data_IF_927274222534
#
_entry.id   IF_927274222534
#
_cell.length_a   1.000
_cell.length_b   1.000
_cell.length_c   1.000
_cell.angle_alpha   90.00
_cell.angle_beta   90.00
_cell.angle_gamma   90.00
#
_symmetry.space_group_name_H-M   'P 1'
#
loop_
_entity.id
_entity.type
_entity.pdbx_description
1 polymer ?
#
# COMPACT_ATOMS: atom_id res chain seq x y z
N UNK A 1 -26.97 -3.50 11.34
CA UNK A 1 -25.52 -3.36 10.69
C UNK A 1 -26.08 -1.57 10.44
N UNK A 2 -25.47 -0.37 10.42
CA UNK A 2 -26.02 1.09 9.75
C UNK A 2 -25.90 1.13 8.64
N UNK A 3 -27.36 1.41 7.54
CA UNK A 3 -27.30 1.35 6.35
C UNK A 3 -26.02 2.73 6.10
N UNK A 4 -24.58 2.41 5.65
CA UNK A 4 -23.70 3.27 4.75
C UNK A 4 -23.83 4.26 3.92
N UNK A 5 -25.30 4.04 3.27
CA UNK A 5 -25.48 4.59 1.82
C UNK A 5 -25.94 5.90 2.24
N UNK A 6 -27.36 6.44 3.27
CA UNK A 6 -27.24 7.47 3.80
C UNK A 6 -27.43 7.52 5.09
N UNK A 7 -26.29 8.43 5.72
CA UNK A 7 -26.16 8.56 6.76
C UNK A 7 -26.94 10.05 7.40
N UNK A 8 -28.32 9.98 7.97
CA UNK A 8 -29.25 11.02 7.86
C UNK A 8 -28.86 12.41 8.77
N UNK A 9 -27.80 11.69 10.14
CA UNK A 9 -27.70 13.11 10.74
C UNK A 9 -26.07 13.56 10.38
N UNK A 10 -25.29 13.00 9.51
CA UNK A 10 -24.40 13.36 9.03
C UNK A 10 -24.77 14.30 7.61
N UNK A 11 -25.55 13.99 6.73
CA UNK A 11 -26.93 14.75 5.67
C UNK A 11 -27.14 16.11 6.39
N UNK A 12 -27.61 15.70 7.16
CA UNK A 12 -28.79 16.66 7.78
C UNK A 12 -27.70 18.14 8.26
N UNK A 13 -26.68 17.58 8.71
CA UNK A 13 -25.81 18.34 9.41
C UNK A 13 -25.05 19.03 8.23
N UNK A 14 -24.68 18.74 7.48
CA UNK A 14 -24.17 19.29 5.92
C UNK A 14 -24.66 20.22 5.38
N UNK A 15 -26.11 19.85 4.73
CA UNK A 15 -27.23 20.64 4.36
C UNK A 15 -27.57 21.67 5.61
N UNK A 16 -27.32 22.04 6.35
CA UNK A 16 -27.75 23.11 7.24
C UNK A 16 -26.74 23.81 7.16
N UNK A 17 -25.25 23.27 7.41
CA UNK A 17 -23.70 23.88 6.88
C UNK A 17 -24.03 24.84 5.81
N UNK A 18 -23.78 23.91 4.57
CA UNK A 18 -24.86 24.90 3.07
C UNK A 18 -25.52 25.73 3.47
N UNK A 19 -26.33 25.43 4.38
CA UNK A 19 -27.83 26.86 4.36
C UNK A 19 -26.83 27.64 4.72
N UNK A 20 -26.03 27.70 5.89
CA UNK A 20 -25.95 28.69 6.81
C UNK A 20 -24.48 29.37 5.94
N UNK A 21 -23.79 29.02 5.41
CA UNK A 21 -22.47 29.56 5.04
C UNK A 21 -23.09 30.16 3.13
N UNK A 22 -23.85 29.74 2.30
CA UNK A 22 -24.10 29.92 1.06
C UNK A 22 -23.27 28.87 0.21
N UNK A 23 -22.64 27.80 0.54
CA UNK A 23 -21.67 27.35 -0.06
C UNK A 23 -22.17 26.34 -0.71
N UNK A 24 -21.32 26.05 -1.34
CA UNK A 24 -21.98 24.64 -2.82
C UNK A 24 -21.05 23.28 -2.19
N UNK A 25 -21.65 22.44 -1.85
CA UNK A 25 -21.06 21.44 -1.32
C UNK A 25 -21.15 19.99 -2.53
N UNK A 26 -19.58 19.14 -2.51
CA UNK A 26 -20.08 18.19 -3.44
C UNK A 26 -20.99 17.16 -2.69
N UNK A 27 -21.40 16.51 -4.28
CA UNK A 27 -22.41 15.38 -4.13
C UNK A 27 -21.87 14.10 -4.50
N UNK A 28 -22.32 13.54 -4.38
CA UNK A 28 -22.95 11.76 -4.96
C UNK A 28 -23.84 11.22 -4.29
N UNK A 29 -24.87 10.91 -5.56
CA UNK A 29 -26.32 10.11 -5.29
C UNK A 29 -25.74 8.76 -5.94
N UNK A 30 -26.57 7.84 -5.56
CA UNK A 30 -26.44 6.70 -5.61
C UNK A 30 -28.46 5.86 -6.38
N UNK A 31 -28.91 5.54 -7.74
CA UNK A 31 -30.11 5.36 -7.48
C UNK A 31 -30.74 4.09 -7.11
N UNK A 32 -31.20 3.85 -5.77
CA UNK A 32 -31.96 2.64 -5.57
C UNK A 32 -32.81 1.33 -6.35
N UNK A 33 -32.74 0.72 -6.04
CA UNK A 33 -33.89 -0.09 -6.34
C UNK A 33 -35.40 0.15 -5.87
N UNK A 34 -35.35 0.79 -4.49
CA UNK A 34 -36.34 1.43 -3.80
C UNK A 34 -35.87 2.66 -3.46
N UNK A 35 -36.40 3.23 -3.07
CA UNK A 35 -36.16 4.80 -2.39
C UNK A 35 -35.91 4.31 -1.38
N UNK A 36 -35.72 3.45 -0.25
CA UNK A 36 -34.96 3.06 1.12
C UNK A 36 -33.79 2.36 0.93
N UNK A 37 -33.52 2.30 -0.38
CA UNK A 37 -31.70 1.78 -0.94
C UNK A 37 -31.31 3.39 -1.64
N UNK A 38 -31.52 3.82 -1.58
CA UNK A 38 -30.84 5.03 -2.43
C UNK A 38 -29.78 5.88 -1.56
N UNK A 39 -28.75 5.89 -2.28
CA UNK A 39 -27.63 7.01 -1.26
C UNK A 39 -27.38 8.06 -1.60
N UNK A 40 -27.12 9.17 -0.53
CA UNK A 40 -26.61 10.27 -0.65
C UNK A 40 -25.13 10.35 0.11
N UNK A 41 -23.96 10.94 -0.63
CA UNK A 41 -23.33 11.20 0.22
C UNK A 41 -22.96 12.56 -0.25
N UNK A 42 -22.28 13.64 0.82
CA UNK A 42 -22.01 15.33 0.71
C UNK A 42 -20.94 14.94 1.82
N UNK A 43 -19.77 15.59 1.18
CA UNK A 43 -18.13 15.85 1.96
C UNK A 43 -18.07 17.69 1.58
N UNK A 44 -16.99 17.91 2.47
CA UNK A 44 -16.46 19.22 2.40
C UNK A 44 -15.66 19.55 1.75
N UNK A 45 -14.65 18.42 1.71
CA UNK A 45 -13.09 18.09 1.30
C UNK A 45 -13.06 17.23 0.32
N UNK A 46 -13.91 16.02 -0.05
CA UNK A 46 -13.60 15.05 -1.27
C UNK A 46 -14.33 15.70 -2.45
N UNK A 47 -13.90 15.14 -3.58
CA UNK A 47 -14.29 15.70 -4.91
C UNK A 47 -15.94 14.76 -4.96
N UNK A 48 -16.82 15.09 -5.57
CA UNK A 48 -17.81 14.37 -5.93
C UNK A 48 -17.68 12.71 -6.65
N UNK A 49 -16.50 13.12 -7.69
CA UNK A 49 -16.03 11.94 -8.23
C UNK A 49 -15.58 11.01 -7.22
N UNK A 50 -14.94 11.09 -6.37
CA UNK A 50 -14.76 10.00 -5.54
C UNK A 50 -15.28 9.80 -4.31
N UNK A 51 -16.55 10.35 -4.22
CA UNK A 51 -17.69 10.04 -3.13
C UNK A 51 -18.91 9.31 -4.05
N UNK A 52 -18.28 9.36 -5.42
CA UNK A 52 -19.37 8.29 -6.35
C UNK A 52 -18.27 6.88 -6.51
N UNK A 53 -17.17 7.36 -6.54
CA UNK A 53 -16.10 5.60 -6.32
C UNK A 53 -16.72 5.38 -5.26
N UNK A 54 -17.14 6.00 -3.99
CA UNK A 54 -17.69 4.87 -2.48
C UNK A 54 -18.89 4.14 -2.86
N UNK A 55 -19.93 5.01 -3.19
CA UNK A 55 -21.23 5.16 -3.52
C UNK A 55 -21.31 3.65 -4.79
N UNK A 56 -20.76 3.64 -5.43
CA UNK A 56 -20.29 2.41 -6.49
C UNK A 56 -20.28 1.13 -5.80
N UNK A 57 -19.79 1.04 -4.83
CA UNK A 57 -18.75 -0.13 -3.82
C UNK A 57 -20.44 -0.42 -3.14
N UNK A 58 -21.40 -0.06 -2.74
CA UNK A 58 -22.45 -0.25 -1.89
C UNK A 58 -23.70 -1.33 -2.90
N UNK A 59 -23.91 -2.14 -2.01
CA UNK A 59 -24.68 -3.42 -2.46
C UNK A 59 -26.29 -2.52 -2.81
N UNK A 60 -26.89 -2.65 -4.13
CA UNK A 60 -28.39 -2.33 -4.01
C UNK A 60 -28.43 -0.91 -4.98
N UNK A 61 -26.88 0.13 -5.11
CA UNK A 61 -27.07 1.11 -6.14
C UNK A 61 -26.88 0.46 -7.51
N UNK A 62 -27.60 1.13 -8.47
CA UNK A 62 -27.37 0.76 -9.98
C UNK A 62 -27.04 1.69 -10.78
N UNK A 63 -27.47 2.90 -10.88
CA UNK A 63 -27.12 4.25 -11.53
C UNK A 63 -26.19 5.08 -10.11
N UNK A 64 -25.13 5.87 -10.59
CA UNK A 64 -24.97 6.74 -9.79
C UNK A 64 -24.82 8.57 -10.57
N UNK A 65 -24.37 9.31 -9.99
CA UNK A 65 -24.01 10.63 -10.28
C UNK A 65 -23.63 11.39 -9.37
N UNK A 66 -23.09 12.52 -9.83
CA UNK A 66 -21.99 13.44 -8.83
C UNK A 66 -22.41 14.94 -9.17
N UNK A 67 -22.26 16.02 -8.49
CA UNK A 67 -21.99 17.66 -9.03
C UNK A 67 -21.73 18.09 -7.44
N UNK A 68 -22.55 19.35 -7.49
CA UNK A 68 -22.63 20.42 -6.54
C UNK A 68 -24.64 20.29 -6.16
N UNK A 69 -24.08 20.90 -4.58
CA UNK A 69 -25.63 20.59 -3.74
C UNK A 69 -25.24 22.21 -3.65
N UNK A 70 -26.66 22.87 -3.30
CA UNK A 70 -26.26 24.27 -2.45
C UNK A 70 -27.58 23.88 -1.83
N UNK A 71 -28.05 25.41 -0.69
CA UNK A 71 -29.29 25.13 0.21
C UNK A 71 -29.73 26.51 0.51
N UNK A 72 -30.71 26.71 -0.23
CA UNK A 72 -31.44 28.27 -0.34
C UNK A 72 -32.93 27.93 0.42
N UNK A 73 -33.17 28.43 1.58
CA UNK A 73 -34.29 28.56 2.63
C UNK A 73 -34.42 27.00 2.99
N UNK A 74 -35.08 26.01 2.24
CA UNK A 74 -35.65 24.74 2.70
C UNK A 74 -35.78 23.97 1.24
N UNK A 75 -35.08 24.49 -0.01
CA UNK A 75 -34.65 24.00 -1.05
C UNK A 75 -33.50 23.44 -1.03
N UNK A 76 -33.28 22.12 -1.58
CA UNK A 76 -31.83 21.51 -1.61
C UNK A 76 -31.31 21.25 -3.33
N UNK A 77 -31.04 22.36 -3.88
CA UNK A 77 -30.47 21.99 -5.21
C UNK A 77 -29.10 21.42 -5.19
N UNK A 78 -29.52 20.67 -6.39
CA UNK A 78 -29.51 19.74 -7.30
C UNK A 78 -28.44 20.24 -8.58
N UNK A 79 -27.76 20.49 -8.64
CA UNK A 79 -26.82 20.44 -9.94
C UNK A 79 -25.66 19.38 -10.32
N UNK A 80 -26.06 18.45 -11.12
CA UNK A 80 -25.45 16.78 -11.47
C UNK A 80 -24.73 17.36 -12.53
N UNK A 81 -23.52 16.78 -12.83
CA UNK A 81 -22.67 16.95 -14.05
C UNK A 81 -24.11 15.97 -15.15
N UNK A 82 -24.73 14.82 -15.15
CA UNK A 82 -25.09 13.89 -15.04
C UNK A 82 -26.48 13.65 -14.60
N UNK A 83 -27.99 14.68 -15.11
CA UNK A 83 -29.12 14.32 -14.40
C UNK A 83 -29.72 12.48 -14.78
N UNK A 84 -29.81 12.62 -13.24
CA UNK A 84 -30.68 10.86 -13.06
C UNK A 84 -31.80 11.16 -12.66
N UNK A 85 -32.97 10.06 -13.78
CA UNK A 85 -34.32 10.29 -14.01
C UNK A 85 -34.77 9.41 -12.75
N UNK A 86 -35.47 10.43 -11.54
CA UNK A 86 -35.77 9.43 -10.08
C UNK A 86 -34.88 9.87 -8.82
N UNK A 87 -33.87 11.09 -9.26
CA UNK A 87 -33.53 11.61 -7.68
C UNK A 87 -34.23 12.24 -6.91
N UNK A 88 -34.99 13.05 -7.65
CA UNK A 88 -36.01 13.97 -6.92
C UNK A 88 -37.00 13.05 -5.71
N UNK A 89 -37.36 11.70 -6.52
CA UNK A 89 -38.56 11.51 -6.36
C UNK A 89 -37.87 10.50 -5.37
N UNK A 90 -36.94 10.10 -5.40
CA UNK A 90 -36.06 8.68 -3.92
C UNK A 90 -35.70 9.59 -2.96
N UNK A 91 -35.25 10.80 -3.40
CA UNK A 91 -34.61 12.12 -2.24
C UNK A 91 -35.96 12.23 -0.82
N UNK A 92 -36.44 12.90 -1.97
CA UNK A 92 -38.04 13.26 -1.40
C UNK A 92 -38.75 12.63 -0.63
N UNK A 93 -38.57 10.88 -0.83
CA UNK A 93 -39.02 9.71 -0.31
C UNK A 93 -38.40 9.65 0.94
N UNK A 94 -37.13 9.32 1.17
CA UNK A 94 -35.74 9.40 1.66
C UNK A 94 -35.89 10.50 3.14
N UNK A 95 -35.83 11.67 2.38
CA UNK A 95 -36.11 13.03 3.25
C UNK A 95 -37.25 13.02 4.39
N UNK A 96 -38.46 12.21 3.67
CA UNK A 96 -39.60 11.84 4.40
C UNK A 96 -39.29 11.05 5.09
N UNK A 97 -38.90 10.01 5.30
CA UNK A 97 -38.76 8.69 6.33
C UNK A 97 -37.34 8.86 7.03
N UNK A 98 -36.63 10.07 7.10
CA UNK A 98 -35.49 10.12 8.26
C UNK A 98 -35.94 11.32 8.86
N UNK A 99 -37.17 11.59 8.54
CA UNK A 99 -37.86 12.93 9.06
C UNK A 99 -37.33 14.47 8.90
N UNK A 100 -36.67 14.40 7.46
CA UNK A 100 -36.11 15.84 7.28
C UNK A 100 -37.08 16.30 6.08
N UNK A 101 -38.57 16.43 6.38
CA UNK A 101 -39.47 16.61 5.42
C UNK A 101 -39.73 18.68 5.28
N UNK A 102 -39.01 18.70 5.44
CA UNK A 102 -38.72 20.56 5.51
C UNK A 102 -37.64 20.72 4.62
N UNK A 103 -37.14 19.65 4.04
CA UNK A 103 -36.33 20.36 2.85
C UNK A 103 -36.73 19.39 1.88
N UNK A 104 -36.53 20.61 0.64
CA UNK A 104 -37.28 20.27 -0.68
C UNK A 104 -36.04 19.54 -1.82
N UNK A 105 -36.03 18.49 -2.24
CA UNK A 105 -34.61 18.60 -3.62
C UNK A 105 -35.04 18.80 -4.84
N UNK A 106 -34.20 19.78 -5.49
CA UNK A 106 -35.35 20.22 -6.18
C UNK A 106 -34.12 20.24 -7.58
N UNK A 107 -33.75 19.91 -8.87
CA UNK A 107 -32.89 19.32 -9.94
C UNK A 107 -32.44 20.90 -10.56
N UNK A 108 -31.39 21.17 -10.72
CA UNK A 108 -30.93 22.30 -11.85
C UNK A 108 -29.94 21.58 -12.71
N UNK A 109 -30.12 22.40 -13.96
CA UNK A 109 -29.41 22.18 -14.79
C UNK A 109 -28.01 23.10 -14.70
N UNK A 110 -26.99 23.03 -15.68
CA UNK A 110 -25.64 23.65 -15.80
C UNK A 110 -25.95 25.21 -16.32
N UNK A 111 -27.27 25.30 -16.48
CA UNK A 111 -27.59 27.21 -16.95
C UNK A 111 -28.20 27.56 -16.02
N UNK A 112 -29.01 26.87 -14.68
CA UNK A 112 -29.52 27.60 -13.56
C UNK A 112 -30.74 27.20 -13.63
N UNK A 113 -31.52 26.37 -14.82
CA UNK A 113 -33.09 26.25 -14.75
C UNK A 113 -33.03 25.15 -14.27
N UNK A 114 -34.41 25.14 -13.61
CA UNK A 114 -34.78 24.01 -12.58
C UNK A 114 -35.64 22.78 -14.04
N UNK A 115 -34.95 21.82 -13.56
CA UNK A 115 -35.27 20.63 -14.65
C UNK A 115 -36.21 19.85 -14.15
N UNK A 116 -37.15 19.61 -15.08
CA UNK A 116 -38.15 18.73 -14.56
C UNK A 116 -38.03 17.61 -14.96
N UNK A 117 -37.61 16.69 -13.67
CA UNK A 117 -37.38 15.23 -13.60
C UNK A 117 -37.76 14.31 -14.27
N UNK A 118 -39.48 14.90 -14.88
CA UNK A 118 -40.20 13.72 -15.87
C UNK A 118 -39.72 14.04 -17.22
N UNK A 119 -39.21 15.16 -17.56
CA UNK A 119 -38.78 15.68 -19.21
C UNK A 119 -37.10 14.48 -19.90
N UNK A 120 -37.14 13.97 -18.31
CA UNK A 120 -35.65 13.22 -18.17
C UNK A 120 -35.68 12.23 -19.48
N UNK A 121 -35.24 11.46 -20.14
CA UNK A 121 -35.17 10.02 -20.90
C UNK A 121 -35.12 9.57 -19.82
N UNK A 122 -35.68 8.17 -20.37
CA UNK A 122 -35.77 7.27 -19.34
C UNK A 122 -35.03 6.54 -19.80
N UNK A 123 -33.70 6.44 -19.26
CA UNK A 123 -32.61 5.48 -19.72
C UNK A 123 -32.43 4.21 -20.02
N UNK A 124 -33.82 3.84 -20.56
CA UNK A 124 -33.60 2.41 -21.26
C UNK A 124 -34.39 2.38 -21.91
N UNK A 125 -35.00 3.32 -22.99
CA UNK A 125 -35.06 3.69 -24.32
C UNK A 125 -34.47 4.77 -24.98
N UNK A 126 -33.52 4.32 -26.02
CA UNK A 126 -33.29 5.42 -27.08
C UNK A 126 -34.47 6.28 -28.05
N UNK A 127 -33.95 7.51 -27.53
CA UNK A 127 -34.33 8.47 -27.68
C UNK A 127 -34.36 8.61 -29.54
N UNK A 128 -35.24 7.70 -30.60
CA UNK A 128 -35.38 8.33 -31.97
C UNK A 128 -36.04 10.03 -32.08
N UNK A 129 -35.44 10.80 -32.58
CA UNK A 129 -36.25 12.28 -32.92
C UNK A 129 -36.72 11.68 -35.02
N UNK A 130 -37.58 12.42 -34.99
CA UNK A 130 -38.26 12.66 -36.30
C UNK A 130 -38.00 13.79 -36.88
N UNK A 131 -38.13 14.00 -38.31
CA UNK A 131 -38.60 13.92 -39.46
C UNK A 131 -37.61 14.98 -40.81
N UNK A 132 -37.95 13.97 -41.83
CA UNK A 132 -38.27 14.30 -42.98
C UNK A 132 -37.42 15.74 -44.36
N UNK A 133 -36.84 15.32 -45.46
CA UNK A 133 -37.26 14.44 -46.31
C UNK A 133 -35.89 15.31 -47.39
N UNK A 134 -35.56 14.01 -47.92
CA UNK A 134 -34.93 14.12 -49.98
C UNK A 134 -33.53 13.01 -50.46
N UNK A 135 -34.46 12.86 -51.50
CA UNK A 135 -33.66 11.51 -52.66
C UNK A 135 -31.90 12.26 -52.59
N UNK A 136 -31.73 11.00 -53.40
CA UNK A 136 -30.54 10.56 -54.24
C UNK A 136 -29.36 10.73 -53.23
N UNK A 137 -28.47 9.28 -53.35
CA UNK A 137 -27.06 8.76 -53.93
C UNK A 137 -27.64 7.69 -53.92
N UNK A 138 -28.02 6.67 -55.03
CA UNK A 138 -27.55 5.28 -55.01
C UNK A 138 -25.95 4.89 -54.74
N UNK A 139 -24.81 5.24 -54.76
CA UNK A 139 -23.50 5.33 -54.99
C UNK A 139 -23.21 4.88 -53.32
N UNK A 140 -23.57 5.76 -52.67
CA UNK A 140 -23.03 5.86 -51.36
C UNK A 140 -23.49 4.94 -50.26
N UNK A 141 -24.43 4.25 -50.46
CA UNK A 141 -24.94 3.50 -49.81
C UNK A 141 -24.38 1.70 -49.91
N UNK A 142 -24.30 1.87 -51.25
CA UNK A 142 -23.05 0.80 -51.79
C UNK A 142 -21.51 0.74 -51.49
N UNK A 143 -21.07 1.63 -51.41
CA UNK A 143 -19.77 2.06 -50.65
C UNK A 143 -20.16 1.55 -49.10
N UNK A 144 -20.72 1.77 -48.52
CA UNK A 144 -20.85 2.02 -46.86
C UNK A 144 -20.80 0.43 -46.34
N UNK A 145 -21.85 -0.42 -47.17
CA UNK A 145 -22.23 -1.77 -47.57
C UNK A 145 -20.52 -2.28 -47.47
N UNK A 146 -19.91 -1.88 -48.62
CA UNK A 146 -18.60 -1.99 -48.36
C UNK A 146 -17.73 -2.54 -47.56
N UNK A 147 -17.39 -1.30 -46.43
CA UNK A 147 -16.68 -0.75 -45.49
C UNK A 147 -17.46 -1.36 -44.56
N UNK A 148 -18.80 -1.77 -44.31
CA UNK A 148 -19.26 -2.62 -43.13
C UNK A 148 -18.96 -4.08 -43.44
N UNK A 149 -18.34 -4.80 -44.34
CA UNK A 149 -18.07 -5.51 -44.34
C UNK A 149 -16.91 -5.84 -44.06
N UNK A 150 -15.83 -5.21 -44.65
CA UNK A 150 -14.24 -5.33 -44.32
C UNK A 150 -14.12 -4.99 -42.93
N UNK A 151 -15.01 -4.03 -42.30
CA UNK A 151 -14.60 -3.65 -40.56
C UNK A 151 -15.47 -5.13 -39.69
N UNK A 152 -16.32 -5.80 -40.70
CA UNK A 152 -16.72 -6.99 -39.80
C UNK A 152 -15.57 -8.07 -39.58
N UNK A 153 -15.28 -8.39 -40.98
CA UNK A 153 -13.55 -9.72 -40.98
C UNK A 153 -12.99 -8.89 -40.36
N UNK A 154 -12.24 -8.05 -40.22
CA UNK A 154 -11.18 -7.04 -39.67
C UNK A 154 -11.43 -7.85 -37.97
N UNK A 155 -12.80 -6.95 -37.17
CA UNK A 155 -13.36 -7.50 -35.64
C UNK A 155 -13.14 -9.19 -36.10
N UNK A 156 -14.04 -10.32 -36.79
CA UNK A 156 -13.49 -11.40 -36.50
C UNK A 156 -12.37 -11.99 -36.29
N UNK A 157 -11.11 -10.98 -37.10
CA UNK A 157 -9.95 -11.47 -37.09
C UNK A 157 -9.04 -11.84 -35.85
N UNK A 158 -9.60 -10.48 -35.01
CA UNK A 158 -9.26 -10.67 -33.48
C UNK A 158 -9.28 -11.22 -32.61
N UNK A 159 -7.79 -12.23 -32.10
CA UNK A 159 -8.06 -13.09 -31.35
C UNK A 159 -7.99 -13.62 -29.91
N UNK A 160 -9.19 -11.98 -29.52
CA UNK A 160 -9.80 -11.67 -28.73
C UNK A 160 -11.03 -11.57 -28.17
N UNK A 161 -11.86 -12.69 -27.34
CA UNK A 161 -13.27 -12.36 -28.01
C UNK A 161 -14.18 -11.29 -26.92
N UNK A 162 -13.26 -10.66 -26.00
CA UNK A 162 -13.98 -9.84 -25.15
C UNK A 162 -14.02 -8.15 -26.56
N UNK A 163 -13.06 -8.30 -26.55
CA UNK A 163 -12.63 -7.32 -28.13
C UNK A 163 -14.08 -6.98 -28.84
N UNK A 164 -13.37 -8.62 -29.57
CA UNK A 164 -14.21 -9.00 -30.94
C UNK A 164 -15.76 -8.56 -30.59
N UNK A 165 -16.29 -9.06 -29.16
CA UNK A 165 -17.74 -8.89 -29.08
C UNK A 165 -18.53 -7.53 -28.77
N UNK A 166 -17.29 -6.61 -28.53
CA UNK A 166 -17.74 -5.11 -28.41
C UNK A 166 -17.44 -4.22 -29.65
N UNK A 167 -16.56 -4.56 -30.31
CA UNK A 167 -16.44 -4.35 -32.13
C UNK A 167 -17.61 -4.52 -33.23
N UNK A 168 -18.23 -6.43 -32.61
CA UNK A 168 -19.32 -6.54 -33.14
C UNK A 168 -20.64 -5.94 -32.81
N UNK A 169 -20.91 -4.95 -31.56
CA UNK A 169 -22.08 -4.74 -31.84
C UNK A 169 -21.77 -2.90 -32.01
N UNK A 170 -20.91 -2.82 -32.48
CA UNK A 170 -20.80 -1.27 -33.14
C UNK A 170 -20.78 -1.46 -34.57
N UNK A 171 -20.14 -2.81 -35.54
CA UNK A 171 -20.58 -3.26 -36.80
C UNK A 171 -22.19 -3.04 -37.01
N UNK A 172 -22.63 -3.89 -36.12
CA UNK A 172 -24.09 -4.34 -35.89
C UNK A 172 -25.08 -2.60 -35.71
N UNK A 173 -24.86 -1.91 -34.93
CA UNK A 173 -24.96 -0.71 -34.94
C UNK A 173 -25.13 0.36 -36.15
N UNK A 174 -23.83 0.42 -37.06
CA UNK A 174 -23.60 0.65 -38.64
C UNK A 174 -24.47 0.21 -39.37
N UNK A 175 -24.68 -0.92 -39.24
CA UNK A 175 -25.89 -1.48 -40.22
C UNK A 175 -27.08 -1.18 -40.01
N UNK A 176 -27.57 -0.75 -38.82
CA UNK A 176 -28.94 -0.32 -38.65
C UNK A 176 -28.96 0.99 -38.87
N UNK A 177 -28.22 1.95 -38.81
CA UNK A 177 -27.51 3.52 -39.30
C UNK A 177 -27.71 3.46 -40.87
N UNK A 178 -27.44 2.18 -41.68
CA UNK A 178 -27.61 2.41 -43.25
C UNK A 178 -29.07 1.80 -42.88
N UNK A 179 -29.53 1.02 -42.71
CA UNK A 179 -31.21 0.42 -43.20
C UNK A 179 -32.10 1.76 -42.43
N UNK A 180 -31.68 2.59 -41.77
CA UNK A 180 -32.59 3.94 -41.34
C UNK A 180 -32.16 5.04 -42.73
N UNK A 181 -31.35 4.93 -43.48
CA UNK A 181 -30.39 6.09 -44.31
C UNK A 181 -30.31 7.11 -43.81
N UNK A 182 -29.33 6.98 -42.55
CA UNK A 182 -28.38 7.76 -42.14
C UNK A 182 -26.97 7.08 -42.65
N UNK A 183 -27.20 7.88 -43.79
CA UNK A 183 -25.27 7.72 -44.08
C UNK A 183 -24.28 7.98 -43.78
N UNK A 184 -24.63 9.55 -43.38
CA UNK A 184 -23.12 10.15 -42.14
C UNK A 184 -23.32 9.49 -41.11
N UNK A 185 -24.05 9.05 -39.91
CA UNK A 185 -23.55 8.96 -39.22
C UNK A 185 -22.87 7.48 -38.89
N UNK A 186 -23.69 6.54 -40.29
CA UNK A 186 -23.30 5.25 -40.67
C UNK A 186 -21.31 5.88 -41.19
N UNK A 187 -21.13 6.61 -41.68
CA UNK A 187 -20.02 7.25 -41.91
C UNK A 187 -19.02 7.19 -41.36
N UNK A 188 -19.24 8.38 -40.22
CA UNK A 188 -18.87 8.89 -38.92
C UNK A 188 -18.25 7.58 -38.25
N UNK A 189 -19.42 6.62 -37.78
CA UNK A 189 -19.31 5.29 -37.01
C UNK A 189 -17.82 4.45 -37.33
N UNK A 190 -18.05 3.91 -38.96
CA UNK A 190 -17.31 3.41 -39.27
C UNK A 190 -15.80 3.84 -39.35
N UNK A 191 -15.85 5.51 -39.46
CA UNK A 191 -14.02 5.75 -38.94
C UNK A 191 -13.69 5.72 -37.70
N UNK A 192 -14.22 5.72 -37.15
CA UNK A 192 -14.52 5.84 -35.60
C UNK A 192 -13.51 4.10 -35.29
N UNK A 193 -14.38 3.53 -35.79
CA UNK A 193 -14.25 1.81 -35.78
C UNK A 193 -12.66 1.17 -36.71
N UNK A 194 -12.56 1.95 -37.47
CA UNK A 194 -11.69 1.58 -38.28
C UNK A 194 -9.94 2.12 -37.70
N UNK A 195 -10.04 3.45 -37.17
CA UNK A 195 -9.00 3.81 -36.65
C UNK A 195 -9.07 3.40 -34.68
N UNK A 196 -10.10 2.62 -34.24
CA UNK A 196 -10.09 1.37 -33.22
C UNK A 196 -9.73 0.40 -33.38
N UNK A 197 -9.78 -0.37 -34.58
CA UNK A 197 -9.04 -1.73 -35.30
C UNK A 197 -7.41 -1.18 -35.91
N UNK A 198 -7.41 -0.62 -35.67
CA UNK A 198 -5.97 0.44 -36.93
C UNK A 198 -4.88 0.34 -35.71
N UNK A 199 -5.37 1.04 -34.71
CA UNK A 199 -5.00 1.04 -32.82
C UNK A 199 -4.48 0.27 -32.48
N UNK A 200 -5.37 -1.13 -32.22
CA UNK A 200 -5.41 -2.44 -32.06
C UNK A 200 -4.52 -3.30 -32.62
N UNK A 201 -4.08 -3.20 -34.01
CA UNK A 201 -3.30 -3.65 -35.17
C UNK A 201 -1.85 -3.12 -34.61
N UNK A 202 -2.01 -1.97 -34.20
CA UNK A 202 -0.72 -1.47 -33.93
C UNK A 202 -0.36 -1.25 -32.39
N UNK A 203 -1.50 -1.77 -31.60
CA UNK A 203 -0.38 -2.36 -30.12
C UNK A 203 -0.35 -3.75 -29.74
N UNK A 204 -0.29 -4.80 -30.88
CA UNK A 204 0.37 -6.05 -30.80
C UNK A 204 1.93 -6.11 -30.59
N UNK A 205 2.47 -4.87 -30.60
CA UNK A 205 4.08 -4.95 -30.40
C UNK A 205 4.74 -4.53 -29.01
N UNK A 206 3.71 -5.02 -27.81
CA UNK A 206 4.03 -4.90 -26.60
C UNK A 206 4.49 -6.49 -26.14
N UNK A 207 5.68 -6.26 -25.47
CA UNK A 207 6.30 -7.63 -24.63
C UNK A 207 4.88 -8.02 -23.68
N UNK A 208 4.42 -9.46 -24.21
CA UNK A 208 4.03 -10.41 -23.17
C UNK A 208 3.98 -10.07 -21.51
N UNK A 209 3.80 -9.98 -21.09
CA UNK A 209 4.03 -9.83 -19.68
C UNK A 209 5.54 -10.87 -18.96
N UNK A 210 5.44 -12.01 -19.04
CA UNK A 210 6.37 -13.09 -19.42
C UNK A 210 7.59 -12.66 -19.94
N UNK A 211 7.92 -11.81 -20.81
CA UNK A 211 8.75 -11.08 -21.66
C UNK A 211 9.48 -10.04 -20.44
N UNK A 212 8.83 -9.21 -20.06
CA UNK A 212 8.91 -8.26 -18.90
C UNK A 212 9.71 -8.90 -17.68
N UNK A 213 9.07 -9.98 -17.22
CA UNK A 213 9.20 -10.32 -16.42
C UNK A 213 10.90 -10.98 -16.19
N UNK A 214 10.98 -12.09 -17.41
CA UNK A 214 12.60 -12.77 -17.67
C UNK A 214 13.50 -11.53 -17.84
N UNK A 215 13.14 -10.59 -18.70
CA UNK A 215 13.95 -9.46 -18.80
C UNK A 215 14.68 -9.11 -17.31
N UNK A 216 13.34 -8.68 -15.82
CA UNK A 216 13.86 -8.06 -15.34
C UNK A 216 14.38 -9.13 -14.13
N UNK A 217 14.15 -10.19 -14.08
CA UNK A 217 15.24 -11.33 -13.92
C UNK A 217 15.98 -11.27 -14.05
N UNK A 218 16.47 -11.75 -15.81
CA UNK A 218 17.78 -11.72 -16.11
C UNK A 218 18.55 -10.63 -15.29
N UNK A 219 17.98 -9.11 -15.58
CA UNK A 219 18.73 -7.85 -14.89
C UNK A 219 19.33 -8.13 -13.58
N UNK A 220 18.47 -9.04 -12.70
CA UNK A 220 18.74 -9.53 -10.89
C UNK A 220 20.01 -10.36 -11.07
N UNK A 221 19.76 -11.36 -12.12
CA UNK A 221 20.40 -12.46 -11.73
C UNK A 221 22.13 -11.70 -12.19
N UNK A 222 22.16 -10.83 -12.93
CA UNK A 222 23.34 -10.05 -13.60
C UNK A 222 23.91 -9.54 -12.06
N UNK A 223 23.15 -8.54 -11.38
CA UNK A 223 23.43 -7.93 -10.11
C UNK A 223 24.31 -9.14 -9.13
N UNK A 224 23.49 -9.93 -8.90
CA UNK A 224 24.04 -10.92 -7.95
C UNK A 224 25.08 -11.45 -8.46
N UNK A 225 25.33 -11.97 -9.36
CA UNK A 225 26.78 -12.17 -10.56
C UNK A 225 27.95 -11.12 -10.11
N UNK A 226 27.47 -10.42 -10.12
CA UNK A 226 28.74 -9.38 -9.89
C UNK A 226 29.23 -9.65 -8.39
N UNK A 227 28.18 -9.55 -7.65
CA UNK A 227 28.27 -9.99 -6.05
C UNK A 227 29.38 -11.07 -6.14
N UNK A 228 28.65 -12.25 -6.06
CA UNK A 228 29.55 -13.45 -6.38
C UNK A 228 30.69 -13.34 -6.57
N UNK A 229 31.25 -12.89 -7.83
CA UNK A 229 32.69 -12.56 -8.31
C UNK A 229 33.81 -11.45 -7.54
N UNK A 230 32.90 -10.58 -6.74
CA UNK A 230 33.72 -10.11 -5.27
C UNK A 230 33.74 -10.35 -3.94
N UNK A 231 33.25 -12.73 -4.28
CA UNK A 231 33.72 -12.76 -2.78
C UNK A 231 34.41 -13.93 -3.14
N UNK A 232 35.35 -14.84 -1.98
CA UNK A 232 36.52 -15.46 -1.84
C UNK A 232 36.29 -17.14 -2.84
N UNK A 233 37.20 -17.34 -3.72
CA UNK A 233 37.11 -18.74 -4.69
C UNK A 233 36.30 -19.80 -3.92
N UNK A 234 36.63 -20.09 -2.81
CA UNK A 234 35.99 -21.07 -1.61
C UNK A 234 34.08 -21.11 -1.77
N UNK A 235 33.74 -19.46 -1.71
CA UNK A 235 32.91 -19.53 -1.35
C UNK A 235 31.69 -18.93 -2.42
N UNK A 236 32.48 -18.40 -3.52
CA UNK A 236 32.15 -18.07 -5.04
C UNK A 236 31.25 -19.02 -5.52
N UNK A 237 32.34 -20.54 -5.79
CA UNK A 237 31.96 -21.60 -6.49
C UNK A 237 30.44 -22.03 -6.40
N UNK A 238 30.03 -21.97 -4.95
CA UNK A 238 28.47 -22.95 -4.94
C UNK A 238 27.59 -22.38 -5.37
N UNK A 239 27.81 -20.92 -4.96
CA UNK A 239 27.07 -19.76 -5.70
C UNK A 239 26.65 -19.41 -7.36
N UNK A 240 28.24 -19.36 -7.46
CA UNK A 240 27.89 -19.39 -8.90
C UNK A 240 27.64 -20.65 -9.59
N UNK A 241 27.83 -21.70 -9.22
CA UNK A 241 26.82 -23.07 -10.04
C UNK A 241 25.09 -22.69 -9.80
N UNK A 242 24.82 -22.37 -8.72
CA UNK A 242 23.28 -22.21 -8.46
C UNK A 242 23.17 -20.77 -9.84
N UNK A 243 23.58 -19.55 -9.76
CA UNK A 243 23.59 -18.48 -10.69
C UNK A 243 23.50 -19.50 -12.47
N UNK A 244 24.41 -20.14 -12.68
CA UNK A 244 24.01 -20.72 -13.71
C UNK A 244 22.64 -21.50 -13.95
N UNK A 245 22.45 -22.31 -12.88
CA UNK A 245 21.04 -23.06 -13.14
C UNK A 245 19.73 -22.21 -13.22
N UNK A 246 20.04 -21.02 -12.55
CA UNK A 246 18.67 -19.65 -12.79
C UNK A 246 18.81 -19.21 -14.05
N UNK A 247 20.53 -18.90 -14.76
CA UNK A 247 20.53 -18.53 -15.62
C UNK A 247 19.47 -19.64 -17.14
N UNK A 248 20.09 -20.68 -17.09
CA UNK A 248 19.50 -22.09 -17.38
C UNK A 248 17.57 -22.02 -17.35
N UNK A 249 16.76 -21.90 -16.13
CA UNK A 249 15.70 -21.61 -16.16
C UNK A 249 15.43 -21.03 -16.60
N UNK A 250 16.11 -19.15 -16.75
CA UNK A 250 15.01 -18.26 -17.34
C UNK A 250 15.27 -18.12 -18.85
N UNK A 251 16.07 -19.08 -19.65
CA UNK A 251 16.21 -19.34 -21.05
C UNK A 251 15.18 -20.94 -21.44
N UNK A 252 14.90 -21.67 -20.38
CA UNK A 252 14.12 -22.85 -20.46
C UNK A 252 12.37 -21.35 -20.32
N UNK A 253 12.60 -20.95 -20.16
CA UNK A 253 11.01 -20.05 -19.40
C UNK A 253 10.02 -20.64 -18.20
N UNK A 254 11.30 -20.88 -17.49
CA UNK A 254 10.77 -21.47 -15.73
C UNK A 254 11.06 -19.96 -14.89
N UNK A 255 10.29 -19.48 -15.32
CA UNK A 255 10.28 -18.02 -14.91
C UNK A 255 9.93 -18.02 -13.00
N UNK A 256 9.21 -19.02 -12.96
CA UNK A 256 8.77 -19.00 -11.66
C UNK A 256 10.18 -19.46 -10.53
N UNK A 257 10.71 -21.00 -11.19
CA UNK A 257 11.38 -21.31 -10.30
C UNK A 257 12.89 -20.90 -10.78
N UNK A 258 12.95 -20.25 -11.26
CA UNK A 258 14.11 -18.63 -11.48
C UNK A 258 13.71 -17.63 -10.71
N UNK A 259 12.53 -17.84 -10.24
CA UNK A 259 12.24 -15.87 -8.98
C UNK A 259 12.92 -16.74 -7.87
N UNK A 260 12.33 -17.68 -7.79
CA UNK A 260 12.55 -18.64 -6.34
C UNK A 260 14.01 -19.24 -6.00
N UNK A 261 14.81 -19.63 -6.77
CA UNK A 261 16.17 -19.62 -7.13
C UNK A 261 16.95 -18.30 -6.85
N UNK A 262 16.87 -17.36 -7.73
CA UNK A 262 17.14 -15.86 -7.45
C UNK A 262 16.98 -15.23 -6.03
N UNK A 263 15.90 -15.54 -5.08
CA UNK A 263 15.71 -15.21 -3.58
C UNK A 263 16.77 -15.88 -3.07
N UNK A 264 16.84 -17.22 -3.06
CA UNK A 264 17.72 -18.03 -2.45
C UNK A 264 19.42 -17.95 -2.68
N UNK A 265 19.39 -17.31 -3.60
CA UNK A 265 20.86 -16.48 -4.27
C UNK A 265 21.02 -15.97 -3.13
N UNK A 266 20.00 -14.77 -3.45
CA UNK A 266 20.58 -13.30 -2.98
C UNK A 266 20.79 -13.63 -1.18
N UNK A 267 19.93 -14.37 -0.47
CA UNK A 267 20.12 -14.94 1.06
C UNK A 267 20.86 -15.24 1.07
N UNK A 268 22.05 -16.65 0.49
CA UNK A 268 23.27 -16.85 0.48
C UNK A 268 24.39 -15.85 0.08
N UNK A 269 24.00 -14.89 -0.67
CA UNK A 269 25.06 -13.67 -1.19
C UNK A 269 24.97 -12.91 0.62
N UNK A 270 23.89 -12.68 1.11
CA UNK A 270 23.82 -11.89 2.14
C UNK A 270 24.68 -12.29 3.30
N UNK A 271 24.15 -13.71 3.65
CA UNK A 271 25.12 -14.70 4.52
C UNK A 271 26.53 -14.76 4.30
N UNK A 272 26.76 -14.61 2.89
CA UNK A 272 28.25 -14.72 2.80
C UNK A 272 29.11 -13.21 3.27
N UNK A 273 28.41 -12.63 2.44
CA UNK A 273 29.16 -10.85 3.12
C UNK A 273 28.78 -10.54 4.86
N UNK A 274 27.52 -11.29 5.59
CA UNK A 274 27.87 -11.23 7.08
C UNK A 274 29.53 -11.70 7.25
N UNK A 275 29.59 -13.34 7.08
CA UNK A 275 31.13 -13.84 7.35
C UNK A 275 32.04 -12.93 6.90
N UNK A 276 32.42 -12.43 5.98
CA UNK A 276 33.56 -11.70 5.78
C UNK A 276 33.82 -10.26 6.28
N UNK A 277 33.05 -9.24 6.94
CA UNK A 277 33.08 -8.35 7.56
C UNK A 277 33.66 -8.98 9.33
N UNK A 278 34.58 -8.42 9.62
CA UNK A 278 35.69 -8.18 10.90
C UNK A 278 34.52 -8.19 11.89
N UNK A 279 33.44 -9.07 12.47
CA UNK A 279 32.70 -8.73 13.43
C UNK A 279 33.31 -8.35 14.50
N UNK A 280 33.36 -7.02 14.82
CA UNK A 280 33.90 -6.91 16.20
C UNK A 280 33.30 -7.72 17.12
N UNK A 281 34.29 -8.43 18.10
CA UNK A 281 33.80 -9.48 19.11
C UNK A 281 33.03 -8.83 20.50
N UNK A 282 32.03 -8.97 20.53
CA UNK A 282 31.10 -7.68 21.39
C UNK A 282 31.39 -8.72 22.79
N UNK A 283 32.18 -10.04 22.86
CA UNK A 283 32.24 -10.60 24.15
C UNK A 283 33.60 -10.07 24.32
N UNK A 284 34.84 -9.88 23.24
CA UNK A 284 35.84 -9.31 23.42
C UNK A 284 35.87 -8.26 24.17
N UNK A 285 35.01 -7.12 23.61
CA UNK A 285 34.97 -5.67 24.06
C UNK A 285 34.25 -5.65 25.84
N UNK A 286 33.26 -6.92 26.01
CA UNK A 286 32.70 -6.59 27.45
C UNK A 286 33.85 -7.42 28.46
N UNK A 287 34.64 -8.60 28.26
CA UNK A 287 35.91 -9.28 28.64
C UNK A 287 36.90 -8.35 29.11
N UNK A 288 36.99 -7.70 28.12
CA UNK A 288 37.99 -6.38 29.10
C UNK A 288 37.19 -5.37 29.77
N UNK A 289 36.40 -4.72 29.57
CA UNK A 289 35.84 -3.60 30.40
C UNK A 289 35.84 -4.84 32.41
N UNK A 290 35.31 -6.00 31.74
CA UNK A 290 35.16 -6.72 33.21
C UNK A 290 36.42 -6.64 33.95
N UNK A 291 36.84 -7.06 33.39
CA UNK A 291 38.45 -7.35 34.41
C UNK A 291 39.14 -6.33 34.94
N UNK A 292 38.56 -4.85 34.30
CA UNK A 292 39.25 -3.65 34.48
C UNK A 292 38.30 -3.15 35.28
N UNK A 293 37.17 -3.72 35.75
CA UNK A 293 36.00 -3.32 36.94
C UNK A 293 36.43 -4.51 38.07
N UNK A 294 36.70 -5.80 37.40
CA UNK A 294 37.06 -6.65 38.68
C UNK A 294 38.28 -6.05 39.06
N UNK A 295 39.70 -5.80 38.72
CA UNK A 295 40.29 -5.59 39.37
C UNK A 295 40.39 -4.39 40.46
N UNK A 296 39.44 -3.47 40.27
CA UNK A 296 39.45 -2.47 41.23
C UNK A 296 38.43 -3.36 42.21
N UNK A 297 37.03 -3.90 42.30
CA UNK A 297 36.56 -4.67 42.87
C UNK A 297 37.76 -5.53 43.95
N UNK A 298 38.46 -6.40 43.15
CA UNK A 298 39.38 -7.51 44.06
C UNK A 298 40.17 -6.46 44.66
N UNK A 299 40.56 -5.03 44.69
CA UNK A 299 41.41 -4.04 45.64
C UNK A 299 40.23 -3.67 47.23
N UNK A 300 39.39 -3.63 46.40
CA UNK A 300 38.15 -3.60 47.48
C UNK A 300 37.88 -4.24 48.21
N UNK A 301 37.40 -5.83 48.10
CA UNK A 301 37.28 -6.92 48.76
C UNK A 301 38.70 -7.21 49.55
N UNK A 302 39.85 -7.20 49.00
CA UNK A 302 41.15 -7.17 50.23
C UNK A 302 41.32 -6.38 51.13
N UNK A 303 40.72 -4.88 51.07
CA UNK A 303 40.60 -3.46 52.06
C UNK A 303 39.12 -3.99 52.87
N UNK A 304 38.65 -4.32 52.48
CA UNK A 304 37.21 -5.39 53.50
C UNK A 304 37.60 -6.43 54.44
N UNK A 305 38.17 -6.98 54.01
CA UNK A 305 38.57 -8.18 54.84
C UNK A 305 39.92 -8.04 55.33
N UNK A 306 40.78 -7.07 55.18
CA UNK A 306 41.74 -6.68 56.16
C UNK A 306 41.34 -6.73 57.89
N UNK A 307 39.93 -5.73 57.75
CA UNK A 307 39.32 -5.27 59.22
C UNK A 307 39.21 -5.93 59.68
N UNK A 308 39.08 -7.37 59.42
CA UNK A 308 39.02 -8.77 60.10
C UNK A 308 37.36 -8.15 61.08
N UNK A 309 36.38 -7.91 60.26
CA UNK A 309 34.96 -7.90 60.49
C UNK A 309 34.07 -8.98 59.70
N UNK A 310 33.09 -9.86 60.65
CA UNK A 310 32.88 -10.46 59.75
C UNK A 310 31.55 -10.58 58.88
N UNK A 311 30.99 -9.50 59.07
CA UNK A 311 30.37 -8.65 58.24
C UNK A 311 30.70 -8.05 57.06
N UNK A 312 32.19 -7.18 56.87
CA UNK A 312 32.72 -6.79 55.89
C UNK A 312 33.13 -8.41 55.49
N UNK A 313 33.98 -9.37 55.68
CA UNK A 313 34.18 -10.52 54.69
C UNK A 313 33.01 -11.07 54.09
N UNK A 314 31.50 -11.01 54.39
CA UNK A 314 30.60 -11.56 53.72
C UNK A 314 30.00 -10.34 52.43
N UNK A 315 30.06 -9.05 53.10
CA UNK A 315 30.18 -7.79 51.90
C UNK A 315 31.09 -8.43 50.27
N UNK A 316 32.61 -8.30 51.14
CA UNK A 316 33.39 -8.80 49.94
C UNK A 316 33.56 -10.44 49.28
N UNK A 317 33.21 -11.25 50.24
CA UNK A 317 32.65 -12.80 49.89
C UNK A 317 31.72 -12.46 48.26
N UNK A 318 30.48 -11.50 48.32
CA UNK A 318 29.42 -11.33 47.76
C UNK A 318 30.23 -11.18 46.27
N UNK A 319 30.66 -10.08 46.04
CA UNK A 319 31.23 -9.39 44.72
C UNK A 319 30.60 -8.92 43.91
N UNK A 320 30.96 -8.29 42.87
CA UNK A 320 30.31 -7.59 42.05
C UNK A 320 28.49 -8.82 41.27
N UNK A 321 28.83 -10.43 41.27
CA UNK A 321 27.76 -11.02 40.76
C UNK A 321 26.84 -10.93 41.79
N UNK A 322 26.85 -10.87 43.10
CA UNK A 322 25.79 -10.70 43.60
C UNK A 322 25.03 -9.28 43.91
N UNK A 323 25.66 -8.63 43.60
CA UNK A 323 25.32 -6.85 43.44
C UNK A 323 24.44 -6.73 42.24
N UNK A 324 24.86 -7.46 41.24
CA UNK A 324 24.15 -7.09 39.72
C UNK A 324 22.60 -7.77 39.46
N UNK A 325 22.33 -8.65 40.33
CA UNK A 325 20.76 -8.97 40.54
C UNK A 325 20.20 -9.78 39.28
N UNK A 326 21.21 -10.49 38.65
CA UNK A 326 21.19 -11.20 37.52
C UNK A 326 21.31 -10.69 36.12
N UNK A 327 21.75 -9.56 36.45
CA UNK A 327 21.83 -8.92 35.14
C UNK A 327 23.15 -9.03 34.60
N UNK A 328 23.80 -9.61 34.95
CA UNK A 328 25.08 -9.90 34.44
C UNK A 328 24.71 -11.27 33.40
N UNK A 329 24.13 -12.13 34.41
CA UNK A 329 23.75 -13.29 33.41
C UNK A 329 23.12 -13.44 32.17
N UNK A 330 22.26 -12.35 32.22
CA UNK A 330 21.02 -11.87 31.17
C UNK A 330 21.92 -11.45 29.73
N UNK A 331 22.72 -10.47 30.15
CA UNK A 331 23.28 -9.23 29.47
C UNK A 331 24.74 -11.05 28.68
N UNK A 332 25.32 -11.89 29.10
CA UNK A 332 26.04 -12.69 29.45
C UNK A 332 25.39 -13.47 28.17
N UNK A 333 24.28 -13.81 28.59
CA UNK A 333 23.60 -14.84 27.36
C UNK A 333 23.11 -14.36 26.18
N UNK A 334 22.82 -13.06 26.15
CA UNK A 334 22.81 -12.14 24.69
C UNK A 334 23.51 -11.63 24.22
N UNK A 335 24.79 -11.43 24.70
CA UNK A 335 26.35 -11.26 23.90
C UNK A 335 26.51 -12.95 23.41
N UNK A 336 26.38 -14.07 24.05
CA UNK A 336 26.62 -15.46 23.06
C UNK A 336 25.70 -15.67 22.09
N UNK A 337 24.24 -15.31 22.23
CA UNK A 337 23.52 -15.23 21.33
C UNK A 337 24.00 -14.62 19.90
N UNK A 338 24.07 -13.30 20.24
CA UNK A 338 24.65 -12.34 19.53
C UNK A 338 25.61 -12.84 18.53
N UNK A 339 26.77 -13.63 18.99
CA UNK A 339 28.14 -14.14 18.36
C UNK A 339 27.59 -15.03 17.47
N UNK A 340 26.44 -16.42 18.63
CA UNK A 340 26.48 -17.40 17.79
C UNK A 340 25.33 -17.24 16.28
N UNK A 341 24.56 -16.09 16.19
CA UNK A 341 23.65 -15.72 15.52
C UNK A 341 23.89 -15.17 13.98
N UNK A 342 23.18 -15.68 12.91
CA UNK A 342 23.57 -15.17 11.91
C UNK A 342 22.26 -14.70 10.77
N UNK A 343 22.13 -13.82 9.92
CA UNK A 343 21.09 -13.60 9.35
C UNK A 343 20.06 -12.70 9.88
N UNK A 344 18.60 -13.67 9.71
CA UNK A 344 17.53 -12.76 9.94
C UNK A 344 17.16 -13.13 12.21
N UNK A 345 18.28 -14.20 12.16
CA UNK A 345 18.33 -14.72 13.66
C UNK A 345 19.56 -13.61 14.20
N UNK A 346 20.04 -12.98 13.87
CA UNK A 346 21.24 -11.95 13.92
C UNK A 346 20.33 -10.58 14.73
N UNK A 347 19.93 -10.09 13.55
CA UNK A 347 19.04 -9.02 14.29
C UNK A 347 18.01 -9.74 15.05
N UNK A 348 17.30 -10.71 15.54
CA UNK A 348 16.47 -10.59 16.79
C UNK A 348 17.64 -11.13 18.26
N UNK A 349 18.85 -11.94 17.94
CA UNK A 349 19.67 -11.52 18.87
C UNK A 349 20.14 -10.23 18.89
N UNK A 350 20.38 -9.38 18.19
CA UNK A 350 21.19 -7.80 18.58
C UNK A 350 20.15 -7.11 18.79
N UNK A 351 18.60 -7.09 18.78
CA UNK A 351 17.51 -6.82 19.32
C UNK A 351 17.42 -7.10 20.77
N UNK A 352 17.58 -8.43 21.11
CA UNK A 352 17.75 -9.00 22.38
C UNK A 352 18.81 -8.20 23.37
N UNK A 353 20.06 -8.11 22.67
CA UNK A 353 21.41 -7.51 23.13
C UNK A 353 21.17 -6.09 23.88
N UNK A 354 20.55 -5.36 22.32
CA UNK A 354 20.16 -3.79 22.61
C UNK A 354 19.41 -4.01 24.14
N UNK A 355 18.17 -3.99 24.16
CA UNK A 355 17.22 -4.67 26.12
C UNK A 355 18.10 -4.31 26.82
N UNK A 356 18.68 -5.94 26.83
CA UNK A 356 20.11 -6.42 27.96
C UNK A 356 20.89 -5.17 28.13
N UNK A 357 21.67 -4.84 27.16
CA UNK A 357 22.81 -3.34 27.06
C UNK A 357 21.75 -2.03 28.12
N UNK A 358 20.54 -1.77 27.68
CA UNK A 358 19.81 -0.69 28.71
C UNK A 358 19.99 -1.03 29.86
N UNK A 359 19.06 -2.11 29.76
CA UNK A 359 18.76 -2.79 31.33
C UNK A 359 19.78 -2.71 32.26
N UNK A 360 21.54 -3.26 31.59
CA UNK A 360 22.25 -3.26 32.73
C UNK A 360 23.06 -1.91 33.01
N UNK A 361 22.87 -0.93 31.76
CA UNK A 361 23.22 0.31 31.60
C UNK A 361 22.27 1.06 32.71
N UNK A 362 20.94 1.06 32.73
CA UNK A 362 20.21 2.00 33.61
C UNK A 362 20.61 1.05 35.18
N UNK A 363 20.72 0.03 36.11
CA UNK A 363 21.20 -1.00 36.60
C UNK A 363 22.51 -0.09 37.72
N UNK A 364 23.71 0.41 36.66
CA UNK A 364 24.52 0.72 36.49
C UNK A 364 25.04 1.90 37.10
N UNK A 365 23.41 3.07 36.77
CA UNK A 365 23.29 4.39 36.86
C UNK A 365 22.50 4.70 38.35
N UNK A 366 21.47 3.39 38.17
CA UNK A 366 20.83 3.70 39.12
C UNK A 366 20.84 2.84 40.54
N UNK A 367 21.38 2.33 40.50
CA UNK A 367 21.59 1.36 41.55
C UNK A 367 22.94 2.13 42.87
N UNK A 368 22.59 2.40 44.24
CA UNK A 368 23.01 2.91 45.13
C UNK A 368 24.53 2.18 45.67
N UNK A 369 24.47 0.47 45.80
CA UNK A 369 25.42 0.12 45.62
C UNK A 369 26.31 0.36 45.22
N UNK A 370 26.05 0.25 43.61
CA UNK A 370 27.44 1.31 42.61
C UNK A 370 28.08 2.11 43.20
N UNK A 371 27.33 3.54 43.89
CA UNK A 371 27.78 4.62 43.72
C UNK A 371 28.96 4.21 45.56
N UNK A 372 28.23 3.47 46.44
CA UNK A 372 29.06 3.28 47.39
C UNK A 372 30.33 2.36 47.24
N UNK A 373 30.59 1.40 46.23
CA UNK A 373 31.54 1.27 45.53
C UNK A 373 32.66 1.74 45.07
N UNK A 374 32.12 2.50 44.03
CA UNK A 374 33.08 3.64 43.42
C UNK A 374 33.32 4.46 44.78
N UNK A 375 32.58 5.13 45.35
CA UNK A 375 32.77 6.22 46.84
C UNK A 375 33.13 5.79 48.08
N UNK A 376 34.01 4.14 47.95
CA UNK A 376 33.93 3.70 48.92
C UNK A 376 34.81 4.49 50.30
N UNK A 377 34.50 4.13 51.91
CA UNK A 377 35.07 4.95 53.01
C UNK A 377 36.72 4.17 53.23
N UNK A 378 37.20 3.15 52.32
CA UNK A 378 38.61 2.56 52.46
C UNK A 378 39.77 3.44 51.55
N UNK A 379 39.30 4.54 50.79
CA UNK A 379 39.90 5.32 49.56
C UNK A 379 40.51 4.71 48.78
N UNK A 380 39.73 3.42 48.45
CA UNK A 380 40.50 2.69 47.38
C UNK A 380 39.24 2.31 45.91
N UNK A 381 40.32 2.54 44.58
CA UNK A 381 39.81 3.05 43.66
C UNK A 381 38.78 1.88 42.54
N UNK A 382 37.73 1.73 43.16
CA UNK A 382 37.27 0.16 42.50
C UNK A 382 35.92 1.55 41.05
N UNK A 383 36.98 1.79 40.12
CA UNK A 383 35.26 2.27 38.92
C UNK A 383 35.11 1.04 38.52
N UNK A 384 33.43 1.12 38.14
CA UNK A 384 32.94 0.15 37.72
C UNK A 384 32.51 1.00 36.64
N UNK A 385 31.02 1.76 36.89
CA UNK A 385 30.70 2.71 35.63
C UNK A 385 31.28 3.26 34.59
N UNK A 386 32.43 3.99 34.98
CA UNK A 386 33.04 4.15 33.42
C UNK A 386 33.62 2.90 32.08
N UNK A 387 34.21 1.83 32.98
CA UNK A 387 34.99 0.96 31.96
C UNK A 387 33.81 0.34 31.37
N UNK A 388 32.82 -0.17 32.13
CA UNK A 388 31.45 -1.01 31.81
C UNK A 388 29.83 -0.53 30.63
N UNK A 389 30.28 1.01 31.46
CA UNK A 389 29.44 2.08 30.54
C UNK A 389 30.12 2.15 29.02
N UNK A 390 31.17 2.77 29.21
CA UNK A 390 32.41 2.67 28.23
C UNK A 390 31.55 1.35 26.84
N UNK A 391 31.81 0.43 27.58
CA UNK A 391 31.77 -1.16 26.59
C UNK A 391 30.31 -1.49 25.97
N UNK A 392 29.44 -0.84 27.35
CA UNK A 392 28.15 -1.16 26.98
C UNK A 392 27.62 -0.26 25.45
N UNK A 393 27.71 0.81 25.61
CA UNK A 393 27.84 1.68 24.42
C UNK A 393 28.63 1.12 23.11
N UNK A 394 29.85 0.91 23.24
CA UNK A 394 30.45 -0.25 22.16
C UNK A 394 29.32 -1.21 21.70
N UNK A 395 29.11 -2.22 22.23
CA UNK A 395 28.39 -3.05 21.67
C UNK A 395 26.79 -2.78 21.53
N UNK A 396 26.33 -1.87 21.98
CA UNK A 396 25.00 -0.97 21.32
C UNK A 396 25.45 -0.46 19.94
N UNK A 397 26.47 0.20 20.08
CA UNK A 397 26.47 0.35 18.57
C UNK A 397 26.61 -0.93 17.40
N UNK A 398 27.84 -1.48 17.62
CA UNK A 398 27.70 -3.20 16.65
C UNK A 398 25.95 -3.79 16.57
N UNK A 399 25.38 -4.17 17.52
CA UNK A 399 24.30 -4.57 18.26
C UNK A 399 23.39 -3.35 16.79
N UNK A 400 22.77 -2.39 16.88
CA UNK A 400 22.59 -1.11 16.17
C UNK A 400 22.66 -1.61 14.97
N UNK A 401 24.20 -1.76 14.05
CA UNK A 401 24.32 -1.95 12.72
C UNK A 401 24.33 -3.90 12.61
N UNK A 402 23.87 -4.69 12.74
CA UNK A 402 23.47 -6.08 12.72
C UNK A 402 21.78 -5.72 12.46
#
# INVERSE_FOLDING_TARGET
>A
MSDQSFDADAVLKLIKKSKASGKELPFAFGLGAKPETCGLMIDLRKPGKVLRGDLKKMPGIKKTCFGTLRVEENEVFLQPEKPLKGIVKQLKKRFMKEGMVKFKPVLIGPDGSIIDEETLPDDDAEAQETAAPAQMDDGTAAALKQRIAAAAEMVKALGSPDIAGKLALEVKASVKLLGQGDHEGCAARLTRLEAALAKLQGQSAKPSSGQEQAARLSKLLKEQAAKIKALPPEQAAPLAARAKEIAAQLKSGALDDAAAGLKALAQALDAAAEAKAPQADVMAIWQAAKEEADRGISELQAALRSQNHPVLAQIADAGLAGATDGNQTALMKALFEMKSATGDARKRAAQALLAQVTAYGKFLKDDPVIALVEDNPFGISAPVRAPLGSALRQIAGIAKAA
#
